data_IF_439641094692
#
_entry.id   IF_439641094692
#
_cell.length_a   1.000
_cell.length_b   1.000
_cell.length_c   1.000
_cell.angle_alpha   90.00
_cell.angle_beta   90.00
_cell.angle_gamma   90.00
#
_symmetry.space_group_name_H-M   'P 1'
#
loop_
_entity.id
_entity.type
_entity.pdbx_description
1 polymer ?
#
# COMPACT_ATOMS: atom_id res chain seq x y z
N UNK A 1 -0.79 -6.27 -9.20
CA UNK A 1 0.76 -6.29 -9.13
C UNK A 1 0.97 -4.87 -9.28
N UNK A 2 2.32 -4.66 -7.94
CA UNK A 2 2.95 -3.39 -7.44
C UNK A 2 4.40 -3.13 -7.77
N UNK A 3 4.27 -1.99 -9.11
CA UNK A 3 5.83 -1.85 -9.46
C UNK A 3 6.67 -1.37 -7.98
N UNK A 4 7.88 -2.16 -8.08
CA UNK A 4 8.61 -2.15 -7.11
C UNK A 4 9.91 -0.75 -7.54
N UNK A 5 10.39 -0.29 -6.50
CA UNK A 5 10.97 1.27 -6.54
C UNK A 5 12.94 0.09 -7.21
N UNK A 6 13.62 0.58 -7.31
CA UNK A 6 15.55 -0.04 -7.36
C UNK A 6 16.22 0.96 -9.08
N UNK A 7 16.70 0.01 -9.12
CA UNK A 7 17.54 0.80 -10.15
C UNK A 7 16.82 1.39 -11.37
N UNK A 8 15.86 0.62 -11.67
CA UNK A 8 14.79 0.62 -12.86
C UNK A 8 13.81 0.74 -12.47
N UNK A 9 13.30 2.24 -11.35
CA UNK A 9 12.15 2.43 -10.75
C UNK A 9 11.46 3.10 -12.22
N UNK A 10 12.24 3.13 -13.59
CA UNK A 10 11.19 4.40 -14.65
C UNK A 10 10.88 3.06 -15.83
N UNK A 11 10.84 1.76 -15.41
CA UNK A 11 10.63 0.51 -16.26
C UNK A 11 9.53 0.52 -16.00
N UNK A 12 8.31 -0.11 -17.04
CA UNK A 12 7.13 -0.82 -16.19
C UNK A 12 7.07 -2.21 -16.94
N UNK A 13 8.15 -2.60 -18.07
CA UNK A 13 7.70 -3.19 -19.22
C UNK A 13 7.86 -4.41 -18.53
N UNK A 14 8.16 -5.07 -17.77
CA UNK A 14 7.20 -6.50 -16.87
C UNK A 14 6.07 -5.92 -16.63
N UNK A 15 5.64 -5.45 -15.85
CA UNK A 15 4.28 -5.13 -15.11
C UNK A 15 3.44 -5.08 -16.10
N UNK A 16 4.17 -3.99 -16.88
CA UNK A 16 2.99 -3.85 -18.52
C UNK A 16 2.73 -5.76 -19.38
N UNK A 17 3.91 -5.89 -19.34
CA UNK A 17 3.88 -7.24 -20.58
C UNK A 17 2.77 -8.67 -19.27
N UNK A 18 2.97 -8.59 -18.04
CA UNK A 18 2.32 -8.81 -16.94
C UNK A 18 0.79 -9.17 -17.18
N UNK A 19 0.03 -7.48 -17.26
CA UNK A 19 -0.98 -7.17 -17.27
C UNK A 19 -1.30 -7.35 -19.08
N UNK A 20 -1.14 -6.88 -19.53
CA UNK A 20 -1.26 -7.85 -21.38
C UNK A 20 -0.72 -9.37 -21.65
N UNK A 21 -0.44 -10.08 -20.37
CA UNK A 21 -0.88 -11.17 -21.01
C UNK A 21 -1.58 -11.71 -20.33
N UNK A 22 -2.46 -11.37 -19.09
CA UNK A 22 -3.04 -12.34 -17.72
C UNK A 22 -4.10 -10.68 -17.63
N UNK A 23 -4.92 -9.93 -18.29
CA UNK A 23 -5.83 -8.86 -18.34
C UNK A 23 -6.78 -9.17 -17.51
N UNK A 24 -7.59 -10.31 -17.51
CA UNK A 24 -8.85 -10.91 -16.50
C UNK A 24 -8.20 -11.55 -15.12
N UNK A 25 -6.58 -11.51 -14.95
CA UNK A 25 -6.22 -11.52 -13.47
C UNK A 25 -5.46 -10.68 -12.91
N UNK A 26 -5.05 -9.75 -13.61
CA UNK A 26 -4.50 -8.71 -12.76
C UNK A 26 -4.91 -7.07 -12.97
N UNK A 27 -4.60 -6.20 -11.79
CA UNK A 27 -4.60 -5.12 -11.96
C UNK A 27 -3.07 -4.61 -11.37
N UNK A 28 -2.68 -3.12 -12.30
CA UNK A 28 -1.28 -2.72 -12.05
C UNK A 28 -1.55 -1.46 -11.07
N UNK A 29 -0.33 -1.38 -10.08
CA UNK A 29 0.32 0.02 -9.67
C UNK A 29 1.15 0.50 -10.62
N UNK A 30 1.59 1.35 -11.26
CA UNK A 30 2.62 1.66 -11.35
C UNK A 30 3.33 2.83 -10.49
N UNK A 31 4.41 3.54 -10.98
CA UNK A 31 4.95 4.01 -10.38
C UNK A 31 5.65 5.20 -10.40
N UNK A 32 5.56 6.63 -9.63
CA UNK A 32 5.89 7.56 -9.97
C UNK A 32 7.26 7.94 -9.68
N UNK A 33 8.24 8.16 -10.28
CA UNK A 33 9.42 9.01 -10.06
C UNK A 33 9.81 9.67 -9.10
N UNK A 34 10.53 9.63 -8.03
CA UNK A 34 11.13 10.80 -7.29
C UNK A 34 11.21 11.84 -8.17
N UNK A 35 10.83 13.24 -8.33
CA UNK A 35 11.47 14.19 -8.89
C UNK A 35 11.00 13.81 -10.55
N UNK A 36 9.67 13.63 -11.09
CA UNK A 36 8.78 13.37 -12.36
C UNK A 36 8.80 14.88 -12.71
N UNK A 37 9.24 14.91 -13.72
CA UNK A 37 9.20 16.55 -14.03
C UNK A 37 7.35 16.85 -14.81
N UNK A 38 6.80 15.93 -14.95
CA UNK A 38 5.27 15.61 -15.22
C UNK A 38 4.60 14.23 -15.42
N UNK A 39 4.67 14.68 -13.87
CA UNK A 39 3.67 13.52 -13.68
C UNK A 39 2.19 12.87 -14.31
N UNK A 40 1.59 13.74 -14.54
CA UNK A 40 0.30 14.11 -15.05
C UNK A 40 0.33 13.05 -16.32
N UNK A 41 1.43 13.11 -17.10
CA UNK A 41 1.71 12.84 -18.53
C UNK A 41 2.54 11.46 -18.27
N UNK A 42 3.07 11.05 -17.20
CA UNK A 42 3.81 10.47 -17.02
C UNK A 42 2.68 9.02 -16.34
N UNK A 43 2.11 9.33 -15.71
CA UNK A 43 0.28 8.55 -15.69
C UNK A 43 -0.17 7.98 -16.27
N UNK A 44 -0.74 8.86 -17.41
CA UNK A 44 -1.17 8.85 -18.76
C UNK A 44 -0.51 7.81 -19.30
N UNK A 45 0.40 8.04 -19.89
CA UNK A 45 1.11 7.30 -20.89
C UNK A 45 1.72 5.97 -19.79
N UNK A 46 1.24 5.65 -18.77
CA UNK A 46 1.74 4.10 -18.67
C UNK A 46 0.27 3.84 -18.09
N UNK A 47 -0.94 4.44 -17.91
CA UNK A 47 -2.44 3.52 -17.84
C UNK A 47 -2.80 3.50 -19.37
N UNK A 48 -2.28 3.96 -20.34
CA UNK A 48 -2.73 4.00 -21.97
C UNK A 48 -2.79 2.63 -22.81
N UNK A 49 -1.88 1.40 -22.16
CA UNK A 49 -2.07 0.19 -22.45
C UNK A 49 -3.21 -0.75 -21.48
N UNK A 50 -3.95 0.55 -21.30
CA UNK A 50 -4.58 -0.53 -19.80
C UNK A 50 -4.37 -1.05 -18.88
N UNK A 51 -5.09 -1.91 -17.67
CA UNK A 51 -4.87 -2.69 -16.95
C UNK A 51 -3.97 -1.72 -15.38
N UNK A 52 -3.91 -0.86 -15.88
CA UNK A 52 -2.80 0.36 -14.75
C UNK A 52 -3.78 0.57 -14.13
N UNK A 53 -4.55 0.80 -12.91
CA UNK A 53 -5.44 1.05 -12.11
C UNK A 53 -5.13 2.42 -10.79
N UNK A 54 -3.73 2.32 -10.67
CA UNK A 54 -3.45 3.06 -9.68
C UNK A 54 -1.92 3.67 -9.82
N UNK A 55 -1.84 4.40 -8.86
CA UNK A 55 0.54 4.63 -8.44
C UNK A 55 1.09 4.75 -7.50
N UNK A 56 1.85 4.22 -7.48
CA UNK A 56 2.68 4.24 -6.08
C UNK A 56 3.77 5.91 -5.72
N UNK A 57 3.25 6.38 -4.73
CA UNK A 57 3.87 7.73 -4.14
C UNK A 57 4.78 7.10 -2.84
N UNK A 58 6.00 7.63 -2.98
CA UNK A 58 6.56 7.68 -2.09
C UNK A 58 7.35 9.33 -0.84
N UNK A 59 6.34 9.74 -1.42
CA UNK A 59 6.82 11.38 -0.86
C UNK A 59 5.73 12.53 -1.36
N UNK A 60 5.36 13.25 -0.37
CA UNK A 60 4.23 14.16 -0.69
C UNK A 60 4.75 15.50 -0.80
N UNK A 61 5.88 15.86 -0.22
CA UNK A 61 6.47 17.14 -0.99
C UNK A 61 6.09 18.76 -0.25
N UNK A 62 5.09 17.97 1.48
CA UNK A 62 4.71 19.33 2.25
C UNK A 62 5.64 19.88 2.54
N UNK A 63 5.40 21.16 3.80
CA UNK A 63 6.02 22.14 4.64
C UNK A 63 6.75 20.63 5.52
N UNK A 64 8.15 21.02 5.74
CA UNK A 64 8.77 20.37 6.43
C UNK A 64 8.89 20.77 8.23
N UNK A 65 8.36 22.11 8.55
CA UNK A 65 8.08 23.03 9.89
C UNK A 65 6.62 22.46 9.90
N UNK A 66 6.21 20.90 11.00
CA UNK A 66 5.20 20.92 11.50
C UNK A 66 4.49 22.05 11.81
N UNK A 67 4.33 23.60 12.27
CA UNK A 67 3.95 24.55 13.01
C UNK A 67 3.56 25.37 11.34
N UNK A 68 4.39 25.73 10.41
CA UNK A 68 3.80 25.96 9.34
C UNK A 68 2.38 25.63 8.29
N UNK A 69 1.63 26.81 8.42
CA UNK A 69 0.53 26.36 7.53
C UNK A 69 0.44 25.54 6.63
N UNK A 70 -0.15 24.56 6.32
CA UNK A 70 -0.59 23.66 5.35
C UNK A 70 -1.61 24.36 4.33
N UNK A 71 -1.11 24.31 3.29
CA UNK A 71 -1.46 24.82 2.07
C UNK A 71 -1.45 23.24 1.44
N UNK A 72 -2.36 22.40 0.79
CA UNK A 72 -1.94 21.15 -0.38
C UNK A 72 -1.62 21.61 -1.63
N UNK A 73 -1.77 23.01 -1.93
CA UNK A 73 -2.12 23.43 -3.35
C UNK A 73 -0.11 23.08 -3.78
N UNK A 74 0.50 23.51 -2.09
CA UNK A 74 1.92 23.89 -2.19
C UNK A 74 2.58 22.56 -2.17
N UNK A 75 2.16 21.32 -2.26
CA UNK A 75 2.36 19.76 -2.03
C UNK A 75 3.29 19.40 -3.57
N UNK A 76 4.41 18.97 -3.48
CA UNK A 76 5.05 18.30 -4.93
C UNK A 76 3.93 17.17 -5.39
N UNK A 77 3.13 16.55 -4.31
CA UNK A 77 2.48 15.48 -4.86
C UNK A 77 0.82 15.80 -5.73
N UNK A 78 0.89 17.30 -5.37
CA UNK A 78 -0.84 17.96 -5.76
C UNK A 78 -0.74 17.69 -7.35
N UNK A 79 -0.30 17.41 -7.85
CA UNK A 79 -0.93 17.55 -9.29
C UNK A 79 -1.04 15.82 -9.55
N UNK A 80 -0.17 15.38 -8.87
CA UNK A 80 -0.75 14.03 -8.96
C UNK A 80 -2.29 13.43 -8.32
N UNK A 81 -2.19 13.88 -7.02
CA UNK A 81 -3.67 13.87 -5.71
C UNK A 81 -4.60 14.62 -7.27
N UNK A 82 -4.48 15.40 -7.76
CA UNK A 82 -5.76 16.17 -8.70
C UNK A 82 -5.93 15.36 -9.58
N UNK A 83 -5.13 14.72 -10.73
CA UNK A 83 -5.09 13.64 -11.60
C UNK A 83 -5.59 12.53 -11.47
N UNK A 84 -5.05 11.69 -9.99
CA UNK A 84 -5.85 10.86 -9.76
C UNK A 84 -7.25 10.73 -9.26
N UNK A 85 -7.77 12.27 -8.91
CA UNK A 85 -9.01 12.13 -8.61
C UNK A 85 -9.91 12.36 -9.95
N UNK A 86 -9.28 13.37 -11.03
CA UNK A 86 -9.55 13.61 -12.06
C UNK A 86 -10.00 11.70 -13.20
N UNK A 87 -9.07 10.68 -12.70
CA UNK A 87 -8.68 9.77 -13.71
C UNK A 87 -9.45 8.78 -12.79
N UNK A 88 -9.55 9.18 -11.68
CA UNK A 88 -9.93 7.66 -10.49
C UNK A 88 -9.33 6.76 -10.65
N UNK A 89 -8.09 7.07 -10.35
CA UNK A 89 -6.75 6.22 -10.33
C UNK A 89 -6.65 6.31 -8.33
N UNK A 90 -6.38 4.47 -7.93
CA UNK A 90 -5.72 4.69 -6.67
C UNK A 90 -4.32 5.33 -6.40
N UNK A 91 -3.93 5.71 -4.93
CA UNK A 91 -3.11 6.37 -4.97
C UNK A 91 -2.41 5.06 -3.81
N UNK A 92 -0.82 4.47 -4.22
CA UNK A 92 -0.59 3.59 -3.06
C UNK A 92 0.17 4.17 -2.13
N UNK A 93 0.52 4.44 -0.95
CA UNK A 93 1.36 5.40 -0.67
C UNK A 93 2.29 4.48 0.39
N UNK A 94 3.59 4.56 0.25
CA UNK A 94 4.70 4.38 1.19
C UNK A 94 5.61 5.21 1.75
N UNK A 95 4.87 6.57 1.95
CA UNK A 95 5.70 7.70 2.07
C UNK A 95 6.51 7.89 3.43
N UNK A 96 7.11 8.30 3.25
CA UNK A 96 8.32 8.73 4.46
C UNK A 96 7.44 9.17 5.89
N UNK A 97 8.10 8.62 6.99
CA UNK A 97 7.73 8.72 8.19
C UNK A 97 7.52 10.24 8.74
N UNK A 98 8.23 11.17 8.00
CA UNK A 98 8.12 12.72 8.29
C UNK A 98 6.79 12.87 7.48
N UNK A 99 6.46 12.21 6.29
CA UNK A 99 5.34 13.26 5.92
C UNK A 99 3.91 12.95 6.11
N UNK A 100 3.94 11.71 7.00
CA UNK A 100 2.65 10.70 7.85
C UNK A 100 1.90 11.50 7.99
N UNK A 101 2.13 12.58 8.52
CA UNK A 101 1.21 13.64 9.16
C UNK A 101 0.28 14.44 7.84
N UNK A 102 1.29 14.62 6.76
CA UNK A 102 0.23 15.35 6.02
C UNK A 102 -0.29 14.55 4.96
N UNK A 103 -0.38 13.29 5.10
CA UNK A 103 -1.53 12.76 4.50
C UNK A 103 -2.77 13.04 4.68
N UNK A 104 -3.30 13.86 5.95
CA UNK A 104 -4.31 13.44 6.37
C UNK A 104 -5.18 14.69 5.71
N UNK A 105 -4.16 16.09 5.24
CA UNK A 105 -4.91 17.04 4.23
C UNK A 105 -4.93 16.27 3.21
N UNK A 106 -4.23 15.75 2.30
CA UNK A 106 -4.53 15.23 1.01
C UNK A 106 -6.00 14.69 0.88
N UNK A 107 -5.59 13.77 2.35
CA UNK A 107 -7.34 12.89 2.31
C UNK A 107 -8.49 13.46 2.16
N UNK A 108 -8.54 14.72 3.11
CA UNK A 108 -9.64 15.54 2.87
C UNK A 108 -10.08 16.34 2.02
N UNK A 109 -8.76 17.27 1.25
CA UNK A 109 -8.81 17.45 -0.09
C UNK A 109 -9.59 17.19 -1.04
N UNK A 110 -8.97 15.51 -1.27
CA UNK A 110 -9.47 14.67 -2.32
C UNK A 110 -10.35 13.34 -1.87
N UNK A 111 -10.83 13.99 -0.71
CA UNK A 111 -12.14 12.44 -0.45
C UNK A 111 -12.64 11.47 -1.55
N UNK A 112 -12.56 11.52 -2.62
CA UNK A 112 -13.06 10.62 -4.19
C UNK A 112 -11.77 9.71 -4.14
N UNK A 113 -10.35 10.20 -3.99
CA UNK A 113 -9.71 9.19 -4.21
C UNK A 113 -9.13 8.16 -3.44
N UNK A 114 -9.17 7.51 -3.79
CA UNK A 114 -9.02 5.78 -3.31
C UNK A 114 -7.37 5.81 -2.49
N UNK A 115 -7.27 5.30 -1.18
CA UNK A 115 -5.77 5.47 -0.90
C UNK A 115 -5.95 4.08 -0.37
N UNK A 116 -4.59 3.26 -0.54
CA UNK A 116 -3.70 2.35 0.13
C UNK A 116 -2.35 2.56 0.86
N UNK A 117 -2.30 2.15 1.95
CA UNK A 117 -1.40 2.50 3.05
C UNK A 117 -0.79 0.86 2.62
N UNK A 118 1.05 0.87 2.61
CA UNK A 118 1.61 -0.31 2.19
C UNK A 118 2.19 -1.22 3.60
N UNK A 119 2.02 -2.11 3.81
CA UNK A 119 2.97 -2.77 5.25
C UNK A 119 2.81 -2.59 6.48
N UNK A 120 1.21 -2.71 6.60
CA UNK A 120 0.60 -2.58 7.78
C UNK A 120 1.02 -0.93 8.34
N UNK A 121 0.91 -0.03 7.54
CA UNK A 121 1.21 1.24 7.28
C UNK A 121 1.93 1.66 8.01
N UNK A 122 3.14 0.71 8.19
CA UNK A 122 4.82 1.30 8.46
C UNK A 122 5.27 2.58 7.57
N UNK A 123 5.39 3.32 7.83
CA UNK A 123 6.68 4.60 7.01
C UNK A 123 7.34 4.51 6.90
N UNK A 124 8.75 4.12 5.80
CA UNK A 124 9.94 4.25 6.11
C UNK A 124 10.58 5.52 6.86
N UNK A 125 11.30 4.91 7.01
CA UNK A 125 12.78 6.16 7.97
C UNK A 125 12.45 6.24 9.63
N UNK A 126 11.70 5.30 10.01
CA UNK A 126 11.30 5.23 11.62
C UNK A 126 12.40 4.34 12.21
N UNK A 127 12.70 3.62 11.29
CA UNK A 127 13.46 1.77 12.07
C UNK A 127 14.58 1.71 11.26
N UNK A 128 15.89 1.00 12.12
CA UNK A 128 16.82 0.73 11.35
C UNK A 128 17.03 -0.21 10.04
N UNK A 129 17.22 -0.30 9.40
CA UNK A 129 17.02 -0.96 7.79
C UNK A 129 18.63 -1.93 7.47
N UNK A 130 18.11 -3.32 7.58
CA UNK A 130 19.17 -4.01 6.96
C UNK A 130 18.96 -5.09 5.97
N UNK A 131 19.60 -6.00 5.65
CA UNK A 131 19.57 -6.79 5.07
C UNK A 131 19.57 -8.28 5.82
N UNK A 132 18.84 -9.54 5.57
CA UNK A 132 18.93 -10.48 6.13
C UNK A 132 19.98 -11.56 5.28
N UNK A 133 19.87 -12.84 5.75
CA UNK A 133 20.65 -13.93 5.14
C UNK A 133 19.67 -14.09 3.74
N UNK A 134 18.96 -14.15 3.95
CA UNK A 134 17.67 -14.35 2.36
C UNK A 134 17.61 -13.27 1.50
N UNK A 135 18.79 -11.89 1.78
CA UNK A 135 18.48 -10.97 0.97
C UNK A 135 17.11 -10.39 1.13
N UNK A 136 16.46 -10.03 2.16
CA UNK A 136 15.47 -9.74 2.35
C UNK A 136 15.44 -8.32 3.34
N UNK A 137 14.47 -7.60 3.12
CA UNK A 137 14.39 -6.11 4.32
C UNK A 137 13.60 -6.59 5.51
N UNK A 138 14.67 -6.04 6.38
CA UNK A 138 14.35 -5.88 7.71
C UNK A 138 14.67 -4.65 8.37
N UNK A 139 13.44 -4.04 9.00
CA UNK A 139 13.06 -2.79 9.52
C UNK A 139 12.82 -3.41 10.80
N UNK A 140 13.98 -3.10 11.99
CA UNK A 140 13.69 -3.13 13.15
C UNK A 140 13.43 -1.59 14.05
N UNK A 141 11.86 -1.52 13.78
CA UNK A 141 10.83 -0.48 14.31
C UNK A 141 10.89 -0.40 15.53
N UNK A 142 11.33 0.98 16.04
CA UNK A 142 11.15 1.29 17.59
C UNK A 142 10.06 0.74 17.95
N UNK A 143 9.87 0.77 19.69
CA UNK A 143 8.39 0.19 20.05
C UNK A 143 7.29 1.25 20.36
N UNK A 144 7.33 2.61 20.50
CA UNK A 144 6.88 3.52 19.70
C UNK A 144 7.17 3.87 18.64
N UNK A 145 6.08 3.61 17.73
CA UNK A 145 6.19 3.89 16.14
C UNK A 145 4.98 5.49 15.62
N UNK A 146 5.36 6.59 15.85
CA UNK A 146 4.70 7.82 15.59
C UNK A 146 3.81 7.68 14.30
N UNK A 147 4.64 7.69 13.44
CA UNK A 147 4.14 7.47 11.53
C UNK A 147 2.73 6.51 12.10
N UNK A 148 3.06 5.32 12.36
CA UNK A 148 2.11 4.31 12.42
C UNK A 148 1.09 4.78 12.95
N UNK A 149 1.17 4.99 14.19
CA UNK A 149 -0.09 5.74 14.64
C UNK A 149 -1.07 7.26 13.97
N UNK A 150 -0.20 8.01 13.56
CA UNK A 150 -0.16 8.98 12.21
C UNK A 150 -1.41 7.73 11.48
N UNK A 151 -1.25 6.71 11.15
CA UNK A 151 -1.40 6.47 9.89
C UNK A 151 -3.29 5.52 10.08
N UNK A 152 -2.77 5.31 11.59
CA UNK A 152 -4.43 4.51 12.55
C UNK A 152 -4.91 5.33 12.23
N UNK A 153 -4.54 6.65 12.81
CA UNK A 153 -5.89 8.06 12.77
C UNK A 153 -6.43 8.24 11.23
N UNK A 154 -6.27 7.77 10.24
CA UNK A 154 -6.66 7.49 9.26
C UNK A 154 -7.60 6.65 8.75
N UNK A 155 -8.16 5.93 9.86
CA UNK A 155 -8.94 5.11 9.88
C UNK A 155 -10.94 5.84 10.24
N UNK A 156 -10.69 7.07 10.09
CA UNK A 156 -11.84 7.93 10.05
C UNK A 156 -12.19 7.93 8.85
N UNK A 157 -11.29 7.70 7.79
CA UNK A 157 -12.17 8.25 5.88
C UNK A 157 -12.03 7.02 5.72
N UNK A 158 -13.21 6.92 5.02
CA UNK A 158 -13.77 5.83 4.48
C UNK A 158 -12.69 5.45 3.22
N UNK A 159 -12.32 6.62 1.88
CA UNK A 159 -11.17 5.93 1.35
C UNK A 159 -10.34 5.42 1.66
N UNK A 160 -10.01 5.39 2.60
CA UNK A 160 -8.53 4.75 3.41
C UNK A 160 -8.16 3.68 3.84
N UNK A 161 -7.34 2.54 2.71
CA UNK A 161 -7.14 1.18 3.45
C UNK A 161 -5.89 1.23 3.31
N UNK A 162 -5.57 -0.22 3.88
CA UNK A 162 -4.54 -0.91 4.50
C UNK A 162 -3.99 -2.24 4.12
N UNK A 163 -2.57 -1.91 3.79
CA UNK A 163 -2.20 -3.74 3.40
C UNK A 163 -1.86 -4.56 4.15
N UNK A 164 -2.39 -5.86 4.96
CA UNK A 164 -1.76 -6.40 5.38
C UNK A 164 -0.52 -7.20 5.06
N UNK A 165 0.76 -6.80 4.66
CA UNK A 165 1.89 -7.06 4.01
C UNK A 165 3.15 -7.26 4.90
N UNK A 166 4.03 -7.38 4.21
CA UNK A 166 5.49 -7.05 4.69
C UNK A 166 6.00 -7.68 6.26
N UNK A 167 4.95 -8.45 6.64
CA UNK A 167 5.14 -9.23 8.28
C UNK A 167 6.74 -9.74 8.50
N UNK A 168 7.28 -10.39 7.63
CA UNK A 168 8.92 -10.76 7.25
C UNK A 168 9.62 -9.62 7.84
N UNK A 169 9.58 -8.45 7.38
CA UNK A 169 10.53 -7.22 7.58
C UNK A 169 10.34 -6.53 8.73
N UNK A 170 9.04 -6.85 9.47
CA UNK A 170 8.80 -5.95 10.88
C UNK A 170 8.97 -6.78 12.38
N UNK A 171 8.71 -8.21 12.20
CA UNK A 171 8.84 -8.83 13.11
C UNK A 171 9.78 -9.48 13.57
N UNK A 172 10.37 -9.55 15.13
CA UNK A 172 11.44 -10.34 15.83
C UNK A 172 11.36 -11.43 15.96
N UNK A 173 10.00 -12.30 15.37
CA UNK A 173 9.74 -13.52 15.41
C UNK A 173 10.17 -14.33 14.24
N UNK A 174 10.19 -15.82 14.10
CA UNK A 174 10.14 -16.11 13.04
C UNK A 174 8.54 -16.01 12.82
N UNK A 175 8.21 -16.85 11.55
CA UNK A 175 7.13 -17.37 11.05
C UNK A 175 6.19 -18.26 12.71
N UNK A 176 4.83 -17.52 12.69
CA UNK A 176 4.04 -17.18 11.84
C UNK A 176 3.87 -15.63 12.54
N UNK A 177 4.81 -15.00 12.88
CA UNK A 177 5.16 -13.48 13.35
C UNK A 177 4.22 -12.80 14.51
N UNK A 178 4.02 -13.70 15.72
CA UNK A 178 3.21 -13.62 16.37
C UNK A 178 3.16 -12.41 17.24
N UNK A 179 4.62 -11.76 17.48
CA UNK A 179 4.71 -10.33 17.89
C UNK A 179 3.75 -9.15 17.26
N UNK A 180 3.29 -9.61 15.93
CA UNK A 180 2.59 -8.31 15.21
C UNK A 180 1.12 -8.67 15.51
N UNK A 181 0.93 -9.47 16.19
CA UNK A 181 -0.72 -9.83 16.37
C UNK A 181 -0.93 -8.39 17.18
N UNK A 182 -0.81 -8.21 17.73
CA UNK A 182 -1.25 -6.44 18.68
C UNK A 182 -1.58 -5.16 17.28
N UNK A 183 -0.77 -5.44 16.43
CA UNK A 183 -0.67 -4.49 14.79
C UNK A 183 -2.28 -5.04 14.33
N UNK A 184 -2.14 -6.28 13.85
CA UNK A 184 -3.09 -6.78 12.98
C UNK A 184 -4.74 -6.61 13.85
N UNK A 185 -4.67 -6.43 15.07
CA UNK A 185 -5.59 -6.45 15.84
C UNK A 185 -6.11 -4.94 15.81
N UNK A 186 -5.31 -4.39 16.00
CA UNK A 186 -5.08 -2.64 15.85
C UNK A 186 -5.78 -1.99 14.63
N UNK A 187 -5.50 -2.99 13.76
CA UNK A 187 -5.18 -2.54 12.00
C UNK A 187 -6.88 -2.73 12.11
N UNK A 188 -7.45 -4.19 12.41
CA UNK A 188 -8.62 -4.88 12.44
C UNK A 188 -10.06 -3.87 13.07
N UNK A 189 -9.65 -3.44 14.30
CA UNK A 189 -10.57 -2.75 15.15
C UNK A 189 -10.51 -1.51 14.22
N UNK A 190 -9.67 -0.79 13.94
CA UNK A 190 -9.87 0.81 13.29
C UNK A 190 -10.66 0.96 11.77
N UNK A 191 -10.17 0.14 10.60
CA UNK A 191 -10.37 -0.27 9.68
C UNK A 191 -11.50 -1.07 9.08
N UNK A 192 -11.55 -1.82 9.83
CA UNK A 192 -12.59 -3.34 9.81
C UNK A 192 -12.04 -3.79 8.40
N UNK A 193 -12.51 -5.35 8.50
CA UNK A 193 -12.29 -6.06 7.19
C UNK A 193 -12.63 -5.54 5.71
N UNK A 194 -13.13 -4.60 5.87
CA UNK A 194 -13.60 -4.15 4.22
C UNK A 194 -12.85 -2.92 3.73
N UNK A 195 -11.84 -2.36 4.93
CA UNK A 195 -10.61 -1.84 4.61
C UNK A 195 -9.30 -2.34 4.66
N UNK A 196 -8.84 -3.70 4.53
CA UNK A 196 -8.05 -4.15 4.86
C UNK A 196 -7.57 -5.31 3.70
N UNK A 197 -6.56 -5.50 3.03
CA UNK A 197 -5.99 -6.58 2.33
C UNK A 197 -5.73 -6.76 2.12
N UNK A 198 -5.17 -8.22 2.30
CA UNK A 198 -3.61 -9.01 2.75
C UNK A 198 -2.62 -9.03 1.56
N UNK A 199 -1.81 -9.28 0.97
CA UNK A 199 -0.43 -8.66 0.11
C UNK A 199 0.48 -9.66 0.85
N UNK A 200 0.85 -10.67 -0.57
CA UNK A 200 2.19 -11.56 -0.51
C UNK A 200 4.00 -10.33 0.32
N UNK A 201 3.80 -9.53 -0.91
CA UNK A 201 4.82 -8.64 -0.65
C UNK A 201 6.10 -9.66 -1.42
N UNK A 202 5.52 -10.38 -2.39
CA UNK A 202 6.46 -11.15 -3.19
C UNK A 202 7.82 -10.03 -4.51
N UNK A 203 8.69 -10.70 -4.31
CA UNK A 203 9.58 -11.97 -4.11
C UNK A 203 10.24 -12.17 -2.90
N UNK A 204 10.27 -11.41 -1.57
CA UNK A 204 10.80 -11.33 -0.86
C UNK A 204 10.59 -12.77 0.30
N UNK A 205 9.64 -13.02 0.12
CA UNK A 205 8.79 -15.00 1.30
C UNK A 205 9.18 -15.74 0.44
N UNK A 206 9.79 -15.56 -1.18
CA UNK A 206 10.02 -17.44 -1.60
C UNK A 206 10.48 -18.59 -0.46
N UNK A 207 11.61 -17.62 0.37
CA UNK A 207 12.51 -18.51 0.87
C UNK A 207 11.89 -18.85 2.26
N UNK A 208 11.55 -18.37 2.88
CA UNK A 208 10.76 -18.14 4.00
C UNK A 208 9.17 -17.08 4.26
N UNK A 209 8.50 -16.98 4.84
CA UNK A 209 7.82 -18.50 5.17
C UNK A 209 6.99 -19.47 3.66
N UNK A 210 7.38 -19.00 2.42
CA UNK A 210 7.22 -19.06 1.60
C UNK A 210 5.53 -19.01 0.88
N UNK A 211 5.03 -18.96 -0.09
CA UNK A 211 3.71 -18.49 -0.73
C UNK A 211 2.46 -19.46 0.30
N UNK A 212 2.36 -20.67 0.26
CA UNK A 212 1.14 -21.32 0.99
C UNK A 212 1.44 -21.15 2.17
N UNK A 213 2.55 -21.35 3.45
CA UNK A 213 2.30 -20.35 4.73
C UNK A 213 2.08 -19.34 5.02
N UNK A 214 2.27 -18.69 4.17
CA UNK A 214 1.66 -16.84 4.31
C UNK A 214 0.04 -16.32 3.53
N UNK A 215 -0.34 -17.50 3.56
CA UNK A 215 -1.83 -17.66 3.00
C UNK A 215 -2.32 -17.51 4.21
N UNK A 216 -2.42 -18.57 4.76
CA UNK A 216 -2.79 -18.88 5.96
C UNK A 216 -2.58 -17.64 7.44
N UNK A 217 -1.52 -16.92 7.05
CA UNK A 217 -1.28 -15.96 7.55
C UNK A 217 -1.84 -15.07 9.31
N UNK A 218 -3.08 -14.84 8.24
CA UNK A 218 -4.05 -14.20 8.63
C UNK A 218 -5.26 -15.23 10.01
N UNK A 219 -5.43 -15.95 9.34
CA UNK A 219 -5.63 -16.82 10.27
C UNK A 219 -4.90 -17.19 11.44
N UNK A 220 -3.51 -17.53 11.20
CA UNK A 220 -2.91 -17.60 12.89
C UNK A 220 -3.02 -16.61 13.34
N UNK A 221 -2.91 -15.25 12.90
CA UNK A 221 -2.61 -13.95 13.79
C UNK A 221 -4.08 -13.19 14.30
N UNK A 222 -4.58 -13.48 13.05
CA UNK A 222 -6.42 -13.10 13.95
C UNK A 222 -7.28 -14.53 13.92
N UNK A 223 -7.64 -15.28 14.84
CA UNK A 223 -8.20 -16.61 14.86
C UNK A 223 -9.94 -16.37 14.92
N UNK A 224 -9.90 -15.23 15.59
CA UNK A 224 -11.41 -14.86 16.02
C UNK A 224 -12.10 -13.77 14.93
N UNK A 225 -11.31 -13.52 13.83
CA UNK A 225 -12.06 -13.06 12.91
C UNK A 225 -13.02 -14.22 12.07
N UNK A 226 -14.49 -13.12 11.81
CA UNK A 226 -15.90 -14.28 11.18
C UNK A 226 -14.68 -14.75 9.44
N UNK A 227 -15.38 -15.49 9.19
CA UNK A 227 -15.20 -16.49 7.98
C UNK A 227 -15.04 -15.09 6.97
N UNK A 228 -16.76 -14.69 7.01
CA UNK A 228 -16.55 -13.19 5.95
C UNK A 228 -15.90 -12.28 5.94
N UNK A 229 -15.43 -11.88 7.20
CA UNK A 229 -14.01 -11.13 7.32
C UNK A 229 -13.14 -11.48 6.64
N UNK A 230 -12.95 -12.55 7.16
CA UNK A 230 -11.78 -13.57 6.26
C UNK A 230 -11.58 -13.17 4.56
N UNK A 231 -13.03 -13.52 4.26
CA UNK A 231 -12.72 -13.33 2.50
C UNK A 231 -12.39 -12.15 2.24
N UNK A 232 -13.44 -11.08 2.81
CA UNK A 232 -12.84 -9.96 2.69
C UNK A 232 -11.38 -9.13 2.14
N UNK A 233 -10.76 -9.61 3.95
CA UNK A 233 -9.39 -9.38 3.94
C UNK A 233 -8.33 -10.02 2.85
N UNK A 234 -9.07 -10.87 2.58
CA UNK A 234 -7.49 -12.55 1.68
C UNK A 234 -8.56 -11.97 -0.17
N UNK A 235 -8.84 -11.23 -0.07
CA UNK A 235 -9.32 -10.78 -1.65
C UNK A 235 -10.68 -10.24 -2.01
N UNK A 236 -11.89 -10.51 -1.35
CA UNK A 236 -13.11 -9.18 -1.36
C UNK A 236 -12.98 -7.64 -1.50
N UNK A 237 -12.54 -7.40 -0.56
CA UNK A 237 -11.76 -5.94 -0.17
C UNK A 237 -10.95 -5.54 -1.16
N UNK A 238 -10.21 -5.84 -2.07
CA UNK A 238 -9.38 -5.72 -3.00
C UNK A 238 -10.24 -5.80 -4.07
N UNK A 239 -10.95 -6.71 -4.63
CA UNK A 239 -11.81 -6.74 -5.41
C UNK A 239 -12.82 -5.28 -6.11
N UNK A 240 -13.32 -5.08 -4.80
CA UNK A 240 -14.55 -3.77 -4.66
C UNK A 240 -13.34 -2.63 -5.00
N UNK A 241 -12.61 -2.51 -4.24
CA UNK A 241 -11.98 -1.64 -3.37
C UNK A 241 -10.56 -1.13 -4.86
N UNK A 242 -10.57 -1.68 -5.57
CA UNK A 242 -9.47 -1.86 -6.80
C UNK A 242 -10.37 -1.58 -8.27
N UNK A 243 -11.84 -1.88 -8.34
CA UNK A 243 -12.90 -2.31 -9.29
C UNK A 243 -12.05 -3.36 -10.12
N UNK A 244 -11.84 -4.33 -9.54
CA UNK A 244 -11.88 -5.54 -10.20
C UNK A 244 -12.67 -5.74 -11.61
N UNK A 245 -12.47 -6.19 -12.98
CA UNK A 245 -14.11 -6.76 -13.71
C UNK A 245 -14.44 -8.00 -12.81
N UNK A 246 -15.89 -7.76 -12.80
CA UNK A 246 -16.30 -9.16 -12.65
C UNK A 246 -16.70 -9.93 -13.73
N UNK A 247 -15.59 -10.99 -13.20
CA UNK A 247 -15.71 -12.69 -13.93
C UNK A 247 -17.16 -12.72 -14.55
N UNK A 248 -18.09 -12.25 -15.44
CA UNK A 248 -19.02 -12.69 -16.12
C UNK A 248 -18.49 -14.19 -15.51
N UNK A 249 -19.62 -14.87 -14.42
CA UNK A 249 -19.82 -16.27 -14.03
C UNK A 249 -20.06 -16.62 -16.05
N UNK A 250 -19.33 -17.65 -16.39
CA UNK A 250 -19.75 -18.11 -17.63
C UNK A 250 -20.55 -19.42 -17.25
N UNK A 251 -21.26 -19.77 -17.91
CA UNK A 251 -23.31 -20.68 -17.62
C UNK A 251 -22.35 -22.18 -17.99
#
# INVERSE_FOLDING_TARGET
LVQLGGPHIAEHAYLQQCLKTYPDRFLGIGLIPPNCPDPKAHMDRLAEGGGIVGFRLGTLGGPRDPFAPVDVRTFESYPVWQHAAERDYVLWLYVRAADAHLTAYLVEAFPQVRVVFNHLGVCPGEGKFRIDEYGRPRIETPSYNPSLHTVYRLARYENVTVLLSGQYAFSKQAYPYEDLMGWHRTLYNDFGADRLMWASDAPWIYKEPGYGPLTQLIDQLMPQISESDRAAIMGGTAQRFLRFPQRCSLP
#
